data_IF_445822771916
#
_entry.id   IF_445822771916
#
_cell.length_a   1.000
_cell.length_b   1.000
_cell.length_c   1.000
_cell.angle_alpha   90.00
_cell.angle_beta   90.00
_cell.angle_gamma   90.00
#
_symmetry.space_group_name_H-M   'P 1'
#
loop_
_entity.id
_entity.type
_entity.pdbx_description
1 polymer ?
#
# COMPACT_ATOMS: atom_id res chain seq x y z
N UNK A 1 -0.42 -15.44 -1.76
CA UNK A 1 0.47 -14.05 -1.49
C UNK A 1 0.10 -13.53 -0.37
N UNK A 2 -1.14 -13.42 0.36
CA UNK A 2 -1.42 -12.74 1.47
C UNK A 2 -0.14 -13.11 2.66
N UNK A 3 0.13 -14.31 2.81
CA UNK A 3 1.06 -14.63 4.11
C UNK A 3 2.45 -14.32 3.93
N UNK A 4 3.02 -14.11 2.38
CA UNK A 4 4.21 -13.75 2.38
C UNK A 4 4.77 -12.51 1.73
N UNK A 5 3.95 -11.84 1.32
CA UNK A 5 3.83 -10.30 1.36
C UNK A 5 2.63 -9.22 1.52
N UNK A 6 1.59 -9.46 1.64
CA UNK A 6 0.63 -8.95 2.61
C UNK A 6 1.15 -8.48 4.15
N UNK A 7 1.33 -9.46 4.94
CA UNK A 7 1.51 -10.10 6.15
C UNK A 7 2.87 -9.41 6.16
N UNK A 8 4.27 -9.41 6.03
CA UNK A 8 5.56 -8.89 6.51
C UNK A 8 5.43 -7.08 6.32
N UNK A 9 4.88 -6.57 5.55
CA UNK A 9 4.47 -5.35 4.98
C UNK A 9 3.39 -4.45 5.96
N UNK A 10 2.78 -5.52 6.07
CA UNK A 10 1.73 -4.99 7.60
C UNK A 10 1.80 -4.91 8.88
N UNK A 11 2.60 -5.92 9.00
CA UNK A 11 3.35 -6.03 10.34
C UNK A 11 4.32 -5.07 10.67
N UNK A 12 5.10 -4.43 9.32
CA UNK A 12 6.31 -3.25 9.05
C UNK A 12 5.67 -2.10 9.44
N UNK A 13 4.36 -1.89 8.57
CA UNK A 13 3.76 -0.34 8.62
C UNK A 13 2.96 0.16 9.55
N UNK A 14 2.39 -1.16 10.32
CA UNK A 14 1.45 -0.87 11.61
C UNK A 14 2.56 -0.19 12.60
N UNK A 15 3.75 -0.13 12.63
CA UNK A 15 4.56 0.40 13.75
C UNK A 15 4.77 2.15 13.40
N UNK A 16 4.03 2.49 12.14
CA UNK A 16 4.26 4.39 11.90
C UNK A 16 3.21 4.73 13.04
N UNK A 17 4.02 5.92 13.21
CA UNK A 17 3.25 6.80 14.11
C UNK A 17 1.84 7.33 13.60
N UNK A 18 1.08 7.89 14.55
CA UNK A 18 -0.52 8.19 14.52
C UNK A 18 -1.04 7.31 13.28
N UNK A 19 -0.83 6.14 13.23
CA UNK A 19 -2.22 5.18 12.72
C UNK A 19 -3.30 4.62 13.76
N UNK A 20 -4.59 5.09 12.76
CA UNK A 20 -5.71 4.54 12.93
C UNK A 20 -6.14 2.93 12.86
N UNK A 21 -5.99 2.84 12.13
CA UNK A 21 -6.00 0.89 11.46
C UNK A 21 -4.95 1.03 10.16
N UNK A 22 -4.95 -0.76 9.90
CA UNK A 22 -4.24 -0.80 8.58
C UNK A 22 -5.02 -2.11 8.02
N UNK A 23 -5.45 -1.93 7.05
CA UNK A 23 -5.88 -2.92 6.03
C UNK A 23 -5.18 -3.93 5.29
N UNK A 24 -5.37 -5.31 4.90
CA UNK A 24 -4.98 -5.84 3.82
C UNK A 24 -5.79 -6.45 2.72
N UNK A 25 -5.60 -6.06 1.49
CA UNK A 25 -6.10 -6.91 0.60
C UNK A 25 -5.16 -7.84 -0.09
N UNK A 26 -5.67 -8.83 -0.82
CA UNK A 26 -4.61 -9.75 -1.79
C UNK A 26 -5.81 -10.48 -2.82
N UNK A 27 -5.49 -9.92 -3.71
CA UNK A 27 -5.82 -11.22 -5.38
C UNK A 27 -4.84 -11.68 -6.10
N UNK A 28 -4.92 -12.37 -6.72
CA UNK A 28 -4.19 -12.90 -7.86
C UNK A 28 -3.34 -12.31 -8.16
N UNK A 29 -1.64 -12.61 -8.34
CA UNK A 29 -1.08 -11.19 -8.91
C UNK A 29 -0.74 -9.85 -7.75
N UNK A 30 -1.52 -9.72 -7.46
CA UNK A 30 -1.80 -7.83 -6.29
C UNK A 30 -1.51 -8.16 -4.58
N UNK A 31 -1.66 -7.12 -4.19
CA UNK A 31 -1.29 -6.83 -3.02
C UNK A 31 -1.22 -5.93 -2.30
N UNK A 32 -2.44 -5.13 -1.69
CA UNK A 32 -2.42 -3.70 -1.05
C UNK A 32 -2.39 -3.74 0.44
N UNK A 33 -1.88 -2.85 0.84
CA UNK A 33 -1.82 -2.76 2.39
C UNK A 33 -2.26 -0.89 1.98
N UNK A 34 -3.34 -0.85 3.06
CA UNK A 34 -3.83 0.24 2.94
C UNK A 34 -3.97 0.74 4.54
N UNK A 35 -2.96 2.02 4.65
CA UNK A 35 -2.18 2.45 6.57
C UNK A 35 -3.37 4.03 6.25
N UNK A 36 -4.58 3.40 7.38
CA UNK A 36 -5.46 4.83 7.73
C UNK A 36 -4.84 5.45 9.01
N UNK A 37 -4.42 6.79 8.81
CA UNK A 37 -4.14 7.63 9.49
C UNK A 37 -4.96 8.14 10.80
N UNK A 38 -4.76 8.59 11.83
CA UNK A 38 -5.51 9.31 12.35
C UNK A 38 -5.67 10.88 11.96
N UNK A 39 -6.51 11.68 12.07
CA UNK A 39 -7.28 12.88 11.53
C UNK A 39 -6.10 13.83 12.14
N UNK A 40 -5.82 14.71 11.25
CA UNK A 40 -4.31 16.05 11.78
C UNK A 40 -3.11 15.16 11.64
N UNK A 41 -2.94 13.77 11.43
CA UNK A 41 -1.24 13.32 11.23
C UNK A 41 -0.99 14.24 9.54
N UNK A 42 0.71 14.55 9.62
CA UNK A 42 1.23 15.00 8.99
C UNK A 42 1.55 13.96 7.78
N UNK A 43 1.01 13.61 6.68
CA UNK A 43 1.05 12.79 5.68
C UNK A 43 2.51 12.75 5.09
N UNK A 44 3.45 13.46 5.11
CA UNK A 44 4.37 13.51 4.65
C UNK A 44 5.71 12.95 5.41
N UNK A 45 5.52 13.10 6.45
CA UNK A 45 6.25 12.61 7.48
C UNK A 45 5.54 10.79 7.96
N UNK A 46 3.89 10.45 7.74
CA UNK A 46 3.47 9.25 7.74
C UNK A 46 4.43 8.88 6.22
N UNK A 47 4.47 9.52 5.15
CA UNK A 47 5.10 8.70 4.03
C UNK A 47 6.49 8.11 4.40
N UNK A 48 7.48 9.30 4.73
CA UNK A 48 8.71 8.92 4.79
C UNK A 48 8.74 7.80 6.31
N UNK A 49 8.11 7.30 6.87
CA UNK A 49 8.32 6.29 8.03
C UNK A 49 7.82 5.35 7.29
N UNK A 50 6.40 5.47 6.70
CA UNK A 50 6.11 3.76 5.91
C UNK A 50 7.19 3.59 4.82
N UNK A 51 7.74 4.46 3.87
CA UNK A 51 8.58 4.10 3.07
C UNK A 51 10.28 3.62 4.05
N UNK A 52 10.40 3.97 4.73
CA UNK A 52 11.59 3.53 5.90
C UNK A 52 11.17 2.09 6.43
N UNK A 53 9.78 1.61 6.49
CA UNK A 53 9.82 0.26 7.34
C UNK A 53 9.67 -0.81 6.20
N UNK A 54 8.60 0.19 5.46
CA UNK A 54 9.00 -0.91 3.79
C UNK A 54 10.31 -1.14 3.40
N UNK A 55 11.16 -0.40 2.94
CA UNK A 55 12.55 -0.53 2.83
C UNK A 55 13.33 -1.59 3.81
N UNK A 56 13.25 -1.94 5.08
CA UNK A 56 13.52 -2.59 6.36
C UNK A 56 12.86 -4.00 6.15
N UNK A 57 11.58 -4.16 5.68
CA UNK A 57 11.04 -5.72 5.50
C UNK A 57 11.26 -5.88 3.76
N UNK A 58 12.10 -5.48 2.78
CA UNK A 58 12.13 -5.59 1.88
C UNK A 58 12.95 -6.91 1.55
N UNK A 59 14.17 -6.83 2.82
CA UNK A 59 14.93 -8.03 2.34
C UNK A 59 14.12 -9.84 3.05
N UNK A 60 12.80 -9.55 3.50
CA UNK A 60 12.56 -10.86 3.57
C UNK A 60 10.87 -10.62 2.69
N UNK A 61 11.25 -9.89 1.39
CA UNK A 61 9.76 -10.66 0.54
C UNK A 61 10.63 -11.34 -0.45
N UNK A 62 9.91 -12.63 -1.11
CA UNK A 62 10.54 -13.00 -2.20
C UNK A 62 10.58 -12.89 -3.09
N UNK A 63 12.32 -13.59 -3.50
CA UNK A 63 12.97 -12.57 -4.58
C UNK A 63 11.79 -12.35 -5.92
N UNK A 64 10.85 -13.41 -6.40
CA UNK A 64 10.11 -13.41 -7.43
C UNK A 64 9.20 -11.87 -7.23
N UNK A 65 9.02 -11.32 -6.11
CA UNK A 65 8.32 -9.98 -6.05
C UNK A 65 9.12 -8.81 -6.45
N UNK A 66 7.51 -7.93 -7.35
CA UNK A 66 8.52 -6.60 -7.50
C UNK A 66 8.11 -5.72 -6.15
N UNK A 67 8.97 -4.73 -6.45
CA UNK A 67 9.60 -3.53 -5.25
C UNK A 67 8.24 -2.91 -5.32
N UNK A 68 7.95 -3.05 -3.74
CA UNK A 68 6.08 -2.05 -3.32
C UNK A 68 6.61 -0.92 -4.10
N UNK A 69 5.11 -0.07 -4.39
CA UNK A 69 5.19 1.18 -4.61
C UNK A 69 4.15 1.49 -3.82
N UNK A 70 4.65 2.87 -2.49
CA UNK A 70 4.12 3.48 -1.92
C UNK A 70 3.13 4.73 -2.40
N UNK A 71 1.71 5.07 -2.29
CA UNK A 71 1.32 5.82 -2.87
C UNK A 71 0.70 6.56 -1.56
N UNK A 72 0.60 8.31 -1.63
CA UNK A 72 0.21 8.69 -0.94
C UNK A 72 -1.15 9.23 -0.79
N UNK A 73 -2.45 9.22 -0.17
CA UNK A 73 -3.63 9.43 -0.89
C UNK A 73 -4.27 9.56 -0.03
N UNK A 74 -5.54 10.71 -0.10
CA UNK A 74 -6.36 11.02 1.16
C UNK A 74 -7.46 10.39 1.51
N UNK A 75 -7.71 8.97 1.08
CA UNK A 75 -8.48 8.13 1.79
C UNK A 75 -9.57 8.04 0.77
N UNK A 76 -9.88 8.92 -0.28
CA UNK A 76 -10.99 9.26 -0.97
C UNK A 76 -10.31 9.66 -2.37
N UNK A 77 -10.23 8.58 -3.09
CA UNK A 77 -10.02 8.65 -4.41
C UNK A 77 -11.16 8.77 -5.33
N UNK A 78 -11.29 9.58 -5.12
CA UNK A 78 -12.21 10.66 -6.46
C UNK A 78 -11.91 10.46 -8.08
N UNK A 79 -12.37 9.73 -8.64
CA UNK A 79 -11.80 9.59 -10.27
C UNK A 79 -12.62 10.91 -10.92
N UNK A 80 -11.47 11.51 -11.24
CA UNK A 80 -11.88 12.81 -11.60
C UNK A 80 -12.25 12.49 -13.33
N UNK A 81 -12.38 11.16 -13.65
CA UNK A 81 -12.56 10.81 -15.12
C UNK A 81 -12.30 8.92 -15.22
N UNK A 82 -13.21 8.70 -15.72
CA UNK A 82 -13.58 7.22 -16.29
C UNK A 82 -12.83 7.19 -17.58
N UNK A 83 -11.97 6.23 -18.28
CA UNK A 83 -11.34 6.43 -19.34
C UNK A 83 -11.89 4.82 -19.67
N UNK A 84 -12.62 4.20 -20.49
CA UNK A 84 -12.83 2.88 -20.73
C UNK A 84 -12.39 2.97 -22.80
N UNK A 85 -11.71 1.94 -22.90
CA UNK A 85 -10.85 1.73 -24.36
C UNK A 85 -12.01 -0.23 -24.80
N UNK A 86 -12.64 0.34 -25.33
CA UNK A 86 -13.24 -1.06 -26.49
C UNK A 86 -12.73 -1.13 -27.88
N UNK A 87 -12.15 -2.23 -28.32
CA UNK A 87 -11.95 -2.28 -29.80
C UNK A 87 -12.89 -3.14 -30.48
N UNK A 88 -14.02 -2.56 -31.87
CA UNK A 88 -15.46 -3.03 -31.64
C UNK A 88 -14.60 -3.83 -32.95
N UNK A 89 -13.14 -4.05 -33.33
CA UNK A 89 -12.62 -5.62 -34.19
C UNK A 89 -11.92 -6.91 -33.12
N UNK A 90 -12.77 -6.68 -32.13
CA UNK A 90 -12.17 -8.04 -31.32
C UNK A 90 -13.39 -8.65 -30.31
#
# INVERSE_FOLDING_TARGET
IQGFISAPIARAVASTENIDYVTSSSRPSSSTVTVQMKLGSNPDVALAEVLSKVQGVRGTLPDASKDPVIVKGTGQQFAMMYISMQNPNM
#
